data_IF_954040790277
#
_entry.id   IF_954040790277
#
_cell.length_a   1.000
_cell.length_b   1.000
_cell.length_c   1.000
_cell.angle_alpha   90.00
_cell.angle_beta   90.00
_cell.angle_gamma   90.00
#
_symmetry.space_group_name_H-M   'P 1'
#
loop_
_entity.id
_entity.type
_entity.pdbx_description
1 polymer ?
#
# COMPACT_ATOMS: atom_id res chain seq x y z
N UNK A 1 -14.04 7.39 3.11
CA UNK A 1 -12.73 7.41 2.14
C UNK A 1 -11.89 6.42 2.69
N UNK A 2 -11.68 7.02 4.49
CA UNK A 2 -10.66 5.76 5.32
C UNK A 2 -10.50 4.36 5.24
N UNK A 3 -11.84 3.93 5.23
CA UNK A 3 -11.62 2.60 5.35
C UNK A 3 -10.96 2.00 3.80
N UNK A 4 -11.55 2.68 2.46
CA UNK A 4 -10.93 2.15 1.63
C UNK A 4 -8.67 2.13 1.56
N UNK A 5 -8.44 3.53 2.08
CA UNK A 5 -7.19 3.56 1.87
C UNK A 5 -6.79 2.41 2.92
N UNK A 6 -7.26 2.32 4.30
CA UNK A 6 -6.53 1.32 5.29
C UNK A 6 -6.97 -0.09 4.80
N UNK A 7 -7.58 -0.36 4.30
CA UNK A 7 -8.05 -1.76 2.99
C UNK A 7 -6.72 -1.67 2.05
N UNK A 8 -6.43 -0.99 1.45
CA UNK A 8 -5.25 -0.62 0.60
C UNK A 8 -4.00 -0.76 1.16
N UNK A 9 -3.44 -0.45 2.67
CA UNK A 9 -2.35 -1.17 3.14
C UNK A 9 -2.13 -2.25 3.77
N UNK A 10 -3.29 -2.66 3.68
CA UNK A 10 -3.16 -4.09 4.52
C UNK A 10 -3.26 -4.69 2.98
N UNK A 11 -3.61 -4.64 1.89
CA UNK A 11 -2.92 -5.23 0.45
C UNK A 11 -1.77 -5.10 -0.38
N UNK A 12 -1.30 -4.11 0.15
CA UNK A 12 0.24 -3.45 -0.47
C UNK A 12 0.98 -4.07 0.50
N UNK A 13 0.63 -4.62 2.16
CA UNK A 13 1.99 -5.02 3.06
C UNK A 13 1.59 -6.73 2.52
N UNK A 14 0.43 -7.29 2.77
CA UNK A 14 0.08 -9.25 2.49
C UNK A 14 0.27 -9.81 1.16
N UNK A 15 -0.34 -8.59 0.17
CA UNK A 15 0.15 -9.92 -1.20
C UNK A 15 0.99 -8.58 -2.26
N UNK A 16 1.30 -9.57 -3.72
CA UNK A 16 2.02 -9.09 -5.04
C UNK A 16 0.67 -8.19 -5.97
N UNK A 17 -0.41 -8.15 -5.00
CA UNK A 17 -1.36 -7.57 -6.35
C UNK A 17 -0.73 -5.88 -6.60
N UNK A 18 -0.68 -5.57 -8.08
CA UNK A 18 -0.43 -4.82 -8.48
C UNK A 18 -0.98 -3.16 -7.75
N UNK A 19 -0.75 -1.90 -7.77
CA UNK A 19 -1.33 -0.66 -7.67
C UNK A 19 -2.50 -0.75 -8.33
N UNK A 20 -2.69 -1.00 -9.60
CA UNK A 20 -3.33 -0.97 -10.56
C UNK A 20 -4.66 -2.10 -9.42
N UNK A 21 -4.51 -2.89 -9.68
CA UNK A 21 -5.57 -4.22 -8.90
C UNK A 21 -5.98 -3.53 -7.64
N UNK A 22 -5.21 -3.07 -7.04
CA UNK A 22 -5.27 -2.97 -5.68
C UNK A 22 -6.43 -1.57 -5.37
N UNK A 23 -6.25 -0.88 -6.66
CA UNK A 23 -7.07 0.05 -6.67
C UNK A 23 -8.56 0.38 -7.30
N UNK A 24 -9.01 -0.89 -8.10
CA UNK A 24 -9.68 -1.22 -8.47
C UNK A 24 -10.57 -2.03 -7.53
N UNK A 25 -9.97 -3.27 -6.72
CA UNK A 25 -10.38 -3.66 -5.38
C UNK A 25 -11.36 -2.71 -4.44
N UNK A 26 -10.10 -1.72 -4.05
CA UNK A 26 -10.61 -0.97 -2.70
C UNK A 26 -11.76 -0.03 -3.31
N UNK A 27 -12.28 0.26 -5.12
CA UNK A 27 -13.51 0.49 -5.33
C UNK A 27 -13.19 1.97 -5.58
N UNK A 28 -11.58 2.21 -6.68
CA UNK A 28 -11.45 3.49 -7.09
C UNK A 28 -11.46 3.45 -8.23
N UNK A 29 -12.28 4.53 -9.41
CA UNK A 29 -12.28 4.22 -10.87
C UNK A 29 -11.21 4.14 -11.58
N UNK A 30 -10.16 5.32 -10.98
CA UNK A 30 -9.01 5.18 -11.51
C UNK A 30 -7.70 5.10 -10.84
N UNK A 31 -6.68 3.76 -11.08
CA UNK A 31 -5.18 4.31 -10.53
C UNK A 31 -4.78 5.58 -10.14
N UNK A 32 -4.83 6.85 -10.92
CA UNK A 32 -4.87 8.06 -10.20
C UNK A 32 -5.29 8.60 -9.69
N UNK A 33 -6.27 8.65 -9.02
CA UNK A 33 -7.52 9.30 -7.80
C UNK A 33 -6.93 7.98 -7.21
N UNK A 34 -6.64 7.48 -6.88
CA UNK A 34 -6.07 6.35 -6.18
C UNK A 34 -4.92 6.70 -5.46
N UNK A 35 -3.57 6.63 -6.48
CA UNK A 35 -2.78 7.31 -5.65
C UNK A 35 -2.37 8.77 -4.97
N UNK A 36 -2.94 9.22 -5.30
CA UNK A 36 -3.03 11.49 -4.65
C UNK A 36 -4.15 11.07 -3.48
N UNK A 37 -5.08 10.06 -3.77
CA UNK A 37 -5.62 9.93 -2.40
C UNK A 37 -5.46 8.88 -1.12
N UNK A 38 -4.20 8.03 -1.27
CA UNK A 38 -3.76 7.12 -0.62
C UNK A 38 -2.35 8.32 -0.18
N UNK A 39 -1.50 8.73 -1.14
CA UNK A 39 -0.36 9.54 -0.43
C UNK A 39 -1.01 10.78 0.31
N UNK A 40 -2.27 11.25 -0.08
CA UNK A 40 -2.82 12.38 1.37
C UNK A 40 -3.20 11.80 2.55
N UNK A 41 -3.62 10.96 2.50
CA UNK A 41 -3.95 10.03 3.72
C UNK A 41 -2.85 9.77 4.29
N UNK A 42 -1.78 8.80 3.67
CA UNK A 42 -0.90 7.79 4.19
C UNK A 42 0.75 8.54 4.15
N UNK A 43 0.67 9.94 3.49
CA UNK A 43 2.03 10.76 3.47
C UNK A 43 2.92 10.02 2.49
N UNK A 44 2.58 8.83 1.75
CA UNK A 44 3.72 8.85 0.69
C UNK A 44 2.42 7.61 -0.33
N UNK A 45 3.06 7.61 -1.51
CA UNK A 45 2.92 6.84 -2.85
C UNK A 45 2.42 5.22 -2.27
N UNK A 46 1.84 4.59 -2.77
CA UNK A 46 0.89 3.08 -2.40
C UNK A 46 2.80 2.03 -2.77
N UNK A 47 3.27 2.73 -3.69
CA UNK A 47 4.48 1.63 -3.99
C UNK A 47 5.51 1.63 -3.26
N UNK A 48 5.86 3.46 -2.68
CA UNK A 48 7.14 3.59 -1.87
C UNK A 48 6.41 3.16 -0.21
N UNK A 49 5.22 3.04 0.06
CA UNK A 49 4.67 2.17 1.50
C UNK A 49 5.17 0.95 0.86
N UNK A 50 4.38 0.33 -0.02
CA UNK A 50 4.84 -1.04 0.12
C UNK A 50 6.21 -1.57 0.11
N UNK A 51 7.07 -0.77 -0.48
CA UNK A 51 8.75 -0.87 -0.56
C UNK A 51 8.84 -0.82 1.06
N UNK A 52 8.53 0.08 1.87
CA UNK A 52 8.79 0.36 3.59
C UNK A 52 8.06 -0.42 4.05
N UNK A 53 7.14 -0.83 4.13
CA UNK A 53 6.53 -1.74 4.76
C UNK A 53 7.02 -3.54 4.79
N UNK A 54 7.49 -3.59 3.53
CA UNK A 54 8.31 -5.07 3.46
C UNK A 54 9.46 -5.08 3.72
N UNK A 55 10.74 -3.66 3.42
CA UNK A 55 11.98 -3.63 4.18
C UNK A 55 11.84 -3.79 5.55
N UNK A 56 10.86 -3.30 6.36
CA UNK A 56 10.90 -3.66 7.75
C UNK A 56 10.44 -4.74 7.82
N UNK A 57 9.87 -5.96 7.19
CA UNK A 57 10.05 -7.06 7.81
C UNK A 57 11.41 -8.20 7.18
N UNK A 58 12.33 -6.87 6.20
CA UNK A 58 13.68 -7.93 6.46
C UNK A 58 14.27 -7.49 7.16
N UNK A 59 14.72 -6.01 8.71
CA UNK A 59 15.34 -6.08 9.33
C UNK A 59 15.19 -6.86 10.68
N UNK A 60 13.91 -7.45 10.90
CA UNK A 60 13.42 -8.31 11.93
C UNK A 60 13.91 -9.78 11.48
N UNK A 61 13.95 -10.38 10.83
CA UNK A 61 14.96 -11.04 10.07
C UNK A 61 16.49 -11.33 10.84
N UNK A 62 17.05 -10.34 10.00
CA UNK A 62 18.63 -10.31 9.79
C UNK A 62 19.04 -9.76 11.33
N UNK A 63 18.26 -9.68 12.79
CA UNK A 63 18.39 -9.42 13.99
C UNK A 63 17.87 -10.82 14.78
N UNK A 64 17.35 -11.79 13.56
CA UNK A 64 17.43 -13.54 14.77
C UNK A 64 18.17 -14.21 13.81
N UNK A 65 19.40 -13.87 13.56
CA UNK A 65 20.47 -14.81 13.42
C UNK A 65 21.66 -14.45 14.07
#
# INVERSE_FOLDING_TARGET
MMMRIEQAKQLLRSTDSTVLEISHKVGFKTPFHFSNTFKRVAGMSPSEYRAAARDKTHSVDLLAR
#
